data_IF_378896218472
#
_entry.id   IF_378896218472
#
_cell.length_a   1.000
_cell.length_b   1.000
_cell.length_c   1.000
_cell.angle_alpha   90.00
_cell.angle_beta   90.00
_cell.angle_gamma   90.00
#
_symmetry.space_group_name_H-M   'P 1'
#
loop_
_entity.id
_entity.type
_entity.pdbx_description
1 polymer ?
#
# COMPACT_ATOMS: atom_id res chain seq x y z
N UNK A 1 -59.38 -35.01 -57.79
CA UNK A 1 -60.45 -34.31 -57.45
C UNK A 1 -60.48 -33.82 -56.21
N UNK A 2 -59.61 -33.18 -55.46
CA UNK A 2 -60.19 -32.81 -54.35
C UNK A 2 -59.38 -31.74 -53.77
N UNK A 3 -59.83 -30.42 -53.03
CA UNK A 3 -59.19 -28.83 -53.04
C UNK A 3 -58.39 -28.52 -51.59
N UNK A 4 -57.90 -27.74 -51.87
CA UNK A 4 -56.69 -27.20 -50.95
C UNK A 4 -56.96 -27.54 -49.07
N UNK A 5 -56.14 -26.67 -48.64
CA UNK A 5 -56.07 -25.44 -47.91
C UNK A 5 -54.52 -25.54 -47.65
N UNK A 6 -53.80 -24.14 -47.93
CA UNK A 6 -52.64 -23.73 -47.38
C UNK A 6 -52.29 -23.32 -46.18
N UNK A 7 -51.91 -23.35 -45.31
CA UNK A 7 -51.84 -22.67 -44.23
C UNK A 7 -50.60 -22.32 -43.75
N UNK A 8 -49.98 -21.24 -43.63
CA UNK A 8 -48.91 -20.50 -43.62
C UNK A 8 -48.56 -20.40 -42.15
N UNK A 9 -47.41 -20.76 -41.42
CA UNK A 9 -47.34 -21.20 -40.41
C UNK A 9 -46.31 -19.40 -40.14
N UNK A 10 -46.67 -18.51 -39.67
CA UNK A 10 -45.43 -17.38 -39.30
C UNK A 10 -44.74 -17.90 -38.36
N UNK A 11 -43.42 -18.35 -38.91
CA UNK A 11 -42.58 -18.86 -37.34
C UNK A 11 -41.85 -17.34 -37.09
N UNK A 12 -42.97 -16.39 -36.06
CA UNK A 12 -41.72 -15.51 -35.12
C UNK A 12 -40.21 -15.77 -34.38
N UNK A 13 -39.12 -15.62 -35.46
CA UNK A 13 -37.97 -15.23 -34.12
C UNK A 13 -37.96 -14.82 -33.06
N UNK A 14 -38.36 -15.30 -32.12
CA UNK A 14 -37.62 -15.21 -30.41
C UNK A 14 -36.05 -15.89 -30.56
N UNK A 15 -35.21 -15.08 -30.45
CA UNK A 15 -34.14 -14.88 -30.16
C UNK A 15 -33.68 -14.42 -28.89
N UNK A 16 -33.73 -15.24 -27.58
CA UNK A 16 -33.30 -15.75 -26.54
C UNK A 16 -32.29 -14.87 -26.59
N UNK A 17 -31.96 -13.59 -26.56
CA UNK A 17 -30.85 -12.93 -25.68
C UNK A 17 -30.43 -13.52 -24.41
N UNK A 18 -29.62 -14.57 -24.61
CA UNK A 18 -29.05 -14.24 -23.15
C UNK A 18 -27.76 -13.76 -23.07
N UNK A 19 -28.23 -12.59 -22.10
CA UNK A 19 -27.74 -11.79 -21.35
C UNK A 19 -26.88 -13.00 -20.59
N UNK A 20 -25.29 -12.77 -20.94
CA UNK A 20 -24.39 -13.27 -19.60
C UNK A 20 -24.23 -11.92 -19.17
N UNK A 21 -25.10 -12.02 -17.84
CA UNK A 21 -24.63 -11.01 -16.83
C UNK A 21 -23.14 -11.55 -15.89
N UNK A 22 -22.29 -10.33 -16.60
CA UNK A 22 -21.22 -10.88 -15.95
C UNK A 22 -20.88 -10.57 -14.35
N UNK A 23 -21.22 -11.39 -13.92
CA UNK A 23 -20.65 -11.58 -12.21
C UNK A 23 -19.49 -12.15 -12.57
N UNK A 24 -18.27 -11.60 -12.86
CA UNK A 24 -16.95 -11.89 -12.26
C UNK A 24 -17.39 -12.11 -10.56
N UNK A 25 -17.27 -13.38 -10.15
CA UNK A 25 -17.33 -13.91 -8.78
C UNK A 25 -15.90 -12.58 -8.00
N UNK A 26 -16.46 -11.62 -7.48
CA UNK A 26 -16.05 -11.28 -6.37
C UNK A 26 -16.04 -11.65 -5.30
N UNK A 27 -14.30 -12.37 -4.93
CA UNK A 27 -14.51 -12.60 -3.58
C UNK A 27 -14.52 -11.08 -2.75
N UNK A 28 -15.90 -11.14 -2.51
CA UNK A 28 -16.29 -10.69 -0.90
C UNK A 28 -16.09 -11.02 0.24
N UNK A 29 -15.29 -10.48 0.91
CA UNK A 29 -15.12 -10.68 2.06
C UNK A 29 -15.66 -11.67 2.82
N UNK A 30 -16.74 -12.01 2.82
CA UNK A 30 -18.08 -12.34 2.82
C UNK A 30 -17.94 -13.56 4.23
N UNK A 31 -16.33 -14.19 4.49
CA UNK A 31 -15.86 -15.51 4.38
C UNK A 31 -14.84 -15.57 5.41
N UNK A 32 -14.29 -14.27 5.66
CA UNK A 32 -13.09 -13.99 6.48
C UNK A 32 -13.35 -13.38 7.80
N UNK A 33 -12.72 -13.70 9.03
CA UNK A 33 -13.00 -13.15 10.25
C UNK A 33 -12.19 -11.85 10.48
N UNK A 34 -13.11 -10.71 10.72
CA UNK A 34 -12.45 -9.12 10.37
C UNK A 34 -12.74 -9.34 12.32
N UNK A 35 -11.87 -8.08 12.63
CA UNK A 35 -11.47 -7.27 13.58
C UNK A 35 -11.96 -5.73 13.82
N UNK A 36 -12.99 -5.50 14.58
CA UNK A 36 -13.25 -4.38 14.73
C UNK A 36 -11.81 -3.05 14.58
N UNK A 37 -12.08 -2.14 13.90
CA UNK A 37 -11.02 -1.03 14.05
C UNK A 37 -10.72 -0.54 15.31
N UNK A 38 -9.88 -0.54 16.39
CA UNK A 38 -9.90 0.35 17.50
C UNK A 38 -8.67 1.35 17.29
N UNK A 39 -9.23 2.86 17.71
CA UNK A 39 -8.47 3.86 17.03
C UNK A 39 -7.46 4.66 18.02
N UNK A 40 -6.42 3.40 18.46
CA UNK A 40 -5.68 3.55 19.63
C UNK A 40 -4.28 2.92 19.22
N UNK A 41 -3.06 3.95 20.16
CA UNK A 41 -1.78 3.05 19.70
C UNK A 41 -1.51 2.77 20.88
N UNK A 42 -0.04 2.19 20.84
CA UNK A 42 0.61 2.39 22.03
C UNK A 42 2.00 3.09 22.02
N UNK A 43 1.81 3.83 23.45
CA UNK A 43 2.92 5.19 23.25
C UNK A 43 4.55 4.25 24.23
N UNK A 44 5.28 4.22 23.63
CA UNK A 44 6.66 3.36 23.67
C UNK A 44 7.60 4.91 24.59
N UNK A 45 6.97 5.95 25.10
CA UNK A 45 7.90 7.06 25.36
C UNK A 45 8.23 6.34 27.25
N UNK A 46 9.11 6.09 27.53
CA UNK A 46 9.62 6.06 28.97
C UNK A 46 9.89 5.09 29.15
N UNK A 47 10.78 4.26 29.46
CA UNK A 47 11.26 2.94 30.44
C UNK A 47 10.07 2.31 31.01
N UNK A 48 9.94 1.06 30.34
CA UNK A 48 9.71 -0.34 31.04
C UNK A 48 8.53 -0.39 32.20
N UNK A 49 7.65 0.49 32.22
CA UNK A 49 6.15 -0.18 32.64
C UNK A 49 4.85 0.22 31.86
N UNK A 50 3.94 -0.81 31.38
CA UNK A 50 2.74 -0.92 30.99
C UNK A 50 2.86 0.22 29.89
N UNK A 51 2.67 -0.61 28.43
CA UNK A 51 2.30 0.17 27.29
C UNK A 51 0.99 0.79 27.64
N UNK A 52 1.28 2.79 27.60
CA UNK A 52 -0.25 3.24 27.56
C UNK A 52 -0.69 3.50 26.02
N UNK A 53 -1.80 2.82 26.26
CA UNK A 53 -2.44 2.80 24.86
C UNK A 53 -3.10 4.34 25.31
N UNK A 54 -2.90 4.96 23.85
CA UNK A 54 -3.28 6.90 23.52
C UNK A 54 -4.31 6.76 21.86
N UNK A 55 -5.74 6.99 22.82
CA UNK A 55 -6.66 6.93 21.89
C UNK A 55 -6.55 8.12 20.37
N UNK A 56 -6.56 8.04 19.20
CA UNK A 56 -6.06 8.92 18.51
C UNK A 56 -6.72 10.44 18.17
N UNK A 57 -7.72 10.70 18.82
CA UNK A 57 -7.90 12.06 19.84
C UNK A 57 -7.18 12.79 20.13
N UNK A 58 -6.56 12.28 21.28
CA UNK A 58 -5.77 12.79 22.31
C UNK A 58 -4.38 12.95 21.04
N UNK A 59 -3.83 13.06 20.30
CA UNK A 59 -2.84 12.60 19.58
C UNK A 59 -2.93 13.59 18.03
N UNK A 60 -1.71 14.54 18.59
CA UNK A 60 -1.99 15.33 17.27
C UNK A 60 -1.20 14.66 16.19
N UNK A 61 -2.18 15.08 14.83
CA UNK A 61 -1.77 14.51 13.37
C UNK A 61 -2.54 13.18 13.66
N UNK A 62 -2.41 12.41 12.31
CA UNK A 62 -2.93 11.21 11.90
C UNK A 62 -2.02 10.18 11.45
N UNK A 63 -2.66 9.12 12.20
CA UNK A 63 -1.91 8.10 12.19
C UNK A 63 -1.60 7.13 10.79
N UNK A 64 -2.74 7.89 9.80
CA UNK A 64 -3.03 7.09 8.42
C UNK A 64 -1.81 8.04 7.17
N UNK A 65 -1.56 7.22 6.21
CA UNK A 65 -0.90 7.62 5.20
C UNK A 65 -1.56 8.31 4.50
N UNK A 66 -3.24 8.36 4.12
CA UNK A 66 -4.05 9.68 3.88
C UNK A 66 -5.69 9.19 4.47
N UNK A 67 -5.56 10.34 5.26
CA UNK A 67 -6.89 10.77 6.02
C UNK A 67 -8.16 9.95 5.88
N UNK A 68 -8.02 10.08 4.53
CA UNK A 68 -9.89 9.98 3.73
C UNK A 68 -9.46 8.51 3.67
N UNK A 69 -10.58 7.25 3.03
CA UNK A 69 -11.04 6.16 2.21
C UNK A 69 -10.48 6.52 1.28
N UNK A 70 -9.95 5.57 0.88
CA UNK A 70 -9.89 5.89 -0.96
C UNK A 70 -10.32 4.54 -1.59
N UNK A 71 -10.59 4.42 -2.54
CA UNK A 71 -11.12 3.08 -3.07
C UNK A 71 -9.81 2.58 -3.04
N UNK A 72 -9.77 0.83 -2.90
CA UNK A 72 -7.92 0.29 -2.78
C UNK A 72 -8.74 -1.23 -3.15
N UNK A 73 -8.14 -1.75 -4.43
CA UNK A 73 -7.70 -3.24 -4.92
C UNK A 73 -6.60 -4.00 -3.97
N UNK A 74 -7.45 -4.97 -3.71
CA UNK A 74 -6.78 -6.27 -2.63
C UNK A 74 -5.98 -7.30 -3.27
N UNK A 75 -5.35 -7.98 -2.95
CA UNK A 75 -4.26 -8.99 -3.80
C UNK A 75 -3.83 -9.73 -2.73
N UNK A 76 -3.55 -11.03 -2.93
CA UNK A 76 -3.49 -12.09 -2.21
C UNK A 76 -1.65 -11.74 -2.75
N UNK A 77 -1.08 -13.19 -1.53
CA UNK A 77 0.37 -13.19 -1.87
C UNK A 77 0.38 -13.70 -3.39
N UNK A 78 1.24 -13.29 -4.08
CA UNK A 78 1.88 -13.23 -5.86
C UNK A 78 0.18 -13.78 -6.84
N UNK A 79 -0.94 -13.04 -6.38
CA UNK A 79 -1.55 -12.58 -7.26
C UNK A 79 -1.65 -11.67 -8.05
N UNK A 80 -2.11 -11.97 -9.16
CA UNK A 80 -1.71 -11.07 -10.43
C UNK A 80 -3.80 -10.37 -10.86
N UNK A 81 -4.58 -11.67 -10.09
CA UNK A 81 -5.82 -10.82 -9.98
C UNK A 81 -5.99 -10.56 -8.79
N UNK A 82 -6.83 -8.92 -8.39
CA UNK A 82 -7.38 -8.34 -7.44
C UNK A 82 -8.48 -9.71 -6.94
N UNK A 83 -8.50 -9.44 -5.29
CA UNK A 83 -9.37 -10.16 -5.18
C UNK A 83 -10.88 -9.66 -4.60
N UNK A 84 -10.26 -8.18 -4.00
CA UNK A 84 -11.77 -7.59 -4.11
C UNK A 84 -11.06 -5.96 -4.35
N UNK A 85 -12.36 -5.17 -4.11
CA UNK A 85 -11.96 -3.73 -4.31
C UNK A 85 -12.88 -2.90 -3.54
N UNK A 86 -12.41 -2.23 -2.01
CA UNK A 86 -13.10 -1.30 -1.02
C UNK A 86 -12.89 -0.44 -1.11
N UNK A 87 -13.14 0.68 0.11
CA UNK A 87 -13.03 1.80 0.52
C UNK A 87 -12.37 1.47 1.41
N UNK A 88 -10.73 1.78 1.58
CA UNK A 88 -9.82 1.24 2.71
C UNK A 88 -8.76 2.61 3.13
N UNK A 89 -7.94 2.83 4.50
CA UNK A 89 -6.96 3.48 4.55
C UNK A 89 -5.73 2.73 5.52
N UNK A 90 -4.97 2.78 5.53
CA UNK A 90 -3.51 2.91 5.94
C UNK A 90 -2.90 3.01 6.69
N UNK A 91 -3.30 2.27 8.22
CA UNK A 91 -2.74 2.99 9.40
C UNK A 91 -0.94 2.68 9.32
N UNK A 92 -0.32 4.06 9.62
CA UNK A 92 0.94 3.24 9.40
C UNK A 92 1.67 3.61 11.05
N UNK A 93 0.84 3.87 11.96
CA UNK A 93 1.20 3.33 13.38
C UNK A 93 1.44 1.89 13.42
N UNK A 94 0.14 1.13 13.30
CA UNK A 94 -0.17 -0.46 13.64
C UNK A 94 0.11 -1.13 12.36
N UNK A 95 0.36 -0.83 11.41
CA UNK A 95 0.41 -1.00 10.17
C UNK A 95 -0.70 -2.01 9.32
N UNK A 96 -1.77 -1.74 10.20
CA UNK A 96 -3.31 -1.98 10.01
C UNK A 96 -3.94 -1.66 8.69
N UNK A 97 -4.66 -2.58 7.72
CA UNK A 97 -5.51 -1.42 6.83
C UNK A 97 -6.79 -1.66 7.22
N UNK A 98 -7.38 -0.69 7.34
CA UNK A 98 -8.66 -0.58 7.84
C UNK A 98 -9.43 -0.49 6.69
N UNK A 99 -10.84 -0.80 6.18
CA UNK A 99 -11.48 -0.36 5.53
C UNK A 99 -13.23 -0.44 5.93
N UNK A 100 -14.29 -0.01 5.21
CA UNK A 100 -15.52 0.21 5.75
C UNK A 100 -16.04 -1.46 5.34
N UNK A 101 -16.82 -1.91 6.03
CA UNK A 101 -17.60 -3.04 5.73
C UNK A 101 -19.35 -2.90 5.97
N UNK A 102 -19.86 -4.02 6.02
CA UNK A 102 -21.54 -3.93 6.65
C UNK A 102 -22.05 -3.14 7.35
N UNK A 103 -22.63 -2.47 7.64
CA UNK A 103 -23.34 -1.82 8.20
C UNK A 103 -22.82 -0.30 8.66
N UNK A 104 -21.70 0.01 7.50
CA UNK A 104 -20.91 0.94 7.35
C UNK A 104 -19.87 1.35 8.77
N UNK A 105 -19.71 0.47 9.63
CA UNK A 105 -18.13 -0.20 10.52
C UNK A 105 -17.18 -0.32 9.94
N UNK A 106 -16.04 0.34 10.77
CA UNK A 106 -14.33 0.52 10.36
C UNK A 106 -14.03 -0.93 11.07
N UNK A 107 -13.50 -1.75 10.04
CA UNK A 107 -12.80 -2.99 10.32
C UNK A 107 -11.21 -3.11 9.76
N UNK A 108 -10.65 -3.96 10.13
CA UNK A 108 -9.12 -4.27 10.51
C UNK A 108 -9.21 -5.39 8.73
N UNK A 109 -8.28 -5.08 7.96
CA UNK A 109 -8.17 -6.54 6.70
C UNK A 109 -7.02 -7.68 7.35
N UNK A 110 -7.51 -8.59 7.31
CA UNK A 110 -6.51 -10.14 7.59
C UNK A 110 -5.80 -10.05 6.70
N UNK A 111 -4.27 -9.82 6.95
CA UNK A 111 -2.96 -9.91 6.08
C UNK A 111 -3.14 -10.77 4.98
N UNK A 112 -3.68 -12.19 5.10
CA UNK A 112 -3.60 -13.24 4.25
C UNK A 112 -4.32 -12.53 2.81
N UNK A 113 -5.01 -12.01 3.02
CA UNK A 113 -5.96 -11.32 2.08
C UNK A 113 -5.64 -9.99 1.61
N UNK A 114 -4.47 -9.10 2.26
CA UNK A 114 -3.73 -7.90 1.53
C UNK A 114 -2.83 -8.04 1.69
N UNK A 115 -1.82 -8.69 1.24
CA UNK A 115 -0.41 -8.74 1.11
C UNK A 115 0.02 -7.51 -0.02
N UNK A 116 -1.01 -7.40 -0.96
CA UNK A 116 -0.39 -6.05 -1.74
C UNK A 116 -1.95 -5.20 -1.75
N UNK A 117 -2.04 -4.38 -1.86
CA UNK A 117 -2.78 -3.09 -1.92
C UNK A 117 -2.90 -1.93 -3.06
N UNK A 118 -3.44 -1.42 -3.80
CA UNK A 118 -3.55 -0.50 -4.51
C UNK A 118 -4.14 0.52 -4.21
N UNK A 119 -3.89 1.21 -4.14
CA UNK A 119 -5.04 2.94 -3.97
C UNK A 119 -5.12 3.08 -5.07
N UNK A 120 -6.44 3.60 -5.36
CA UNK A 120 -7.00 4.53 -6.90
C UNK A 120 -6.06 6.04 -7.15
N UNK A 121 -5.17 6.16 -5.94
CA UNK A 121 -4.25 7.66 -5.85
C UNK A 121 -3.20 7.14 -6.90
N UNK A 122 -2.80 5.98 -7.28
CA UNK A 122 -1.99 4.96 -7.79
C UNK A 122 -0.70 4.53 -6.96
N UNK A 123 -0.99 4.94 -5.60
CA UNK A 123 -0.07 4.44 -4.36
C UNK A 123 -0.15 2.56 -4.49
N UNK A 124 0.99 2.30 -4.55
CA UNK A 124 1.08 0.60 -4.39
C UNK A 124 1.85 0.19 -2.54
N UNK A 125 1.13 -0.60 -2.22
CA UNK A 125 1.67 -1.02 -0.88
C UNK A 125 1.83 -2.91 -0.43
N UNK A 126 2.81 -3.13 -0.11
CA UNK A 126 3.12 -4.75 -0.08
C UNK A 126 3.36 -4.98 1.04
N UNK A 127 2.77 -5.76 1.74
CA UNK A 127 3.36 -6.48 3.11
C UNK A 127 4.52 -6.89 3.12
N UNK A 128 5.79 -6.57 4.35
CA UNK A 128 6.61 -6.82 3.89
C UNK A 128 6.93 -8.40 4.55
N UNK A 129 7.48 -9.40 3.78
CA UNK A 129 7.84 -11.23 4.73
C UNK A 129 8.66 -11.04 5.16
N UNK A 130 9.41 -10.73 6.39
CA UNK A 130 10.39 -10.18 6.97
C UNK A 130 11.99 -10.24 6.06
N UNK A 131 11.46 -10.06 4.60
CA UNK A 131 12.33 -9.60 4.10
C UNK A 131 13.32 -8.62 4.13
N UNK A 132 12.72 -7.72 4.61
CA UNK A 132 12.83 -5.80 5.45
C UNK A 132 13.53 -6.34 6.29
N UNK A 133 14.58 -5.59 6.48
CA UNK A 133 15.31 -5.51 8.35
C UNK A 133 15.64 -4.14 8.61
N UNK A 134 15.98 -3.94 9.69
CA UNK A 134 16.08 -2.48 10.31
C UNK A 134 16.99 -3.27 11.60
N UNK A 135 17.95 -2.77 11.54
CA UNK A 135 18.80 -3.00 13.11
C UNK A 135 18.77 -4.46 13.40
N UNK A 136 18.90 -5.28 12.27
CA UNK A 136 18.68 -7.22 12.77
C UNK A 136 17.60 -7.69 12.92
N UNK A 137 16.79 -6.35 13.11
CA UNK A 137 14.80 -6.96 13.07
C UNK A 137 14.19 -7.10 11.83
N UNK A 138 13.36 -7.91 11.76
CA UNK A 138 12.52 -7.69 10.48
C UNK A 138 11.42 -6.78 10.75
N UNK A 139 11.21 -5.85 9.56
CA UNK A 139 10.00 -4.26 9.94
C UNK A 139 8.79 -5.51 8.84
N UNK A 140 7.92 -5.53 10.22
CA UNK A 140 6.83 -6.05 9.84
C UNK A 140 5.96 -5.02 9.18
N UNK A 141 4.95 -5.05 8.39
CA UNK A 141 4.10 -4.06 8.29
C UNK A 141 3.84 -3.84 6.72
N UNK A 142 3.73 -2.95 6.46
CA UNK A 142 3.91 -2.70 4.88
C UNK A 142 4.75 -1.33 4.48
N UNK A 143 5.15 -1.73 3.21
CA UNK A 143 6.25 -1.10 2.55
C UNK A 143 5.64 -0.67 1.21
N UNK A 144 5.45 1.06 1.01
CA UNK A 144 5.23 1.35 -0.40
C UNK A 144 6.38 0.91 -1.44
N UNK A 145 5.78 0.45 -2.46
CA UNK A 145 6.67 0.60 -3.80
C UNK A 145 6.51 1.42 -4.41
N UNK A 146 7.98 2.27 -4.79
CA UNK A 146 8.00 3.94 -5.33
C UNK A 146 8.79 2.82 -7.11
N UNK A 147 9.36 2.36 -7.05
CA UNK A 147 9.66 1.89 -8.53
C UNK A 147 9.46 -0.04 -8.32
N UNK A 148 9.38 -0.62 -9.38
CA UNK A 148 9.35 -1.48 -9.71
C UNK A 148 9.81 -2.24 -10.94
N UNK A 149 10.35 -3.31 -11.17
CA UNK A 149 11.01 -3.61 -12.25
C UNK A 149 12.38 -4.89 -11.97
N UNK A 150 13.72 -4.76 -12.60
CA UNK A 150 15.01 -5.42 -11.82
C UNK A 150 15.47 -4.82 -11.11
N UNK A 151 15.56 -3.39 -10.85
CA UNK A 151 15.38 -2.92 -9.33
C UNK A 151 14.09 -2.58 -9.06
N UNK A 152 14.02 -3.30 -7.22
CA UNK A 152 12.56 -2.57 -6.88
C UNK A 152 13.02 -1.29 -5.62
N UNK A 153 12.55 -0.66 -5.41
CA UNK A 153 12.79 0.73 -4.37
C UNK A 153 11.48 0.87 -3.49
N UNK A 154 11.63 0.44 -2.20
CA UNK A 154 10.76 0.35 -0.98
C UNK A 154 10.64 1.37 -0.65
N UNK A 155 9.53 1.71 0.06
CA UNK A 155 9.35 2.88 1.15
C UNK A 155 8.65 2.86 2.45
N UNK A 156 9.31 2.13 3.26
CA UNK A 156 8.60 2.20 4.40
C UNK A 156 8.64 3.13 5.58
N UNK A 157 7.22 3.48 5.75
CA UNK A 157 7.30 4.60 6.64
C UNK A 157 6.16 4.21 7.78
N UNK A 158 7.14 4.95 8.54
CA UNK A 158 6.50 4.44 9.95
C UNK A 158 6.15 5.64 11.15
N UNK A 159 4.87 5.28 11.47
CA UNK A 159 4.37 6.67 12.47
C UNK A 159 4.42 6.27 13.89
N UNK A 160 4.99 6.67 14.45
CA UNK A 160 5.46 6.77 16.09
C UNK A 160 4.72 7.87 17.23
N UNK A 161 4.21 7.44 18.14
CA UNK A 161 3.88 8.23 18.87
C UNK A 161 4.87 9.54 19.87
N UNK A 162 5.18 10.20 19.68
CA UNK A 162 5.78 10.99 20.67
C UNK A 162 5.37 12.46 21.24
N UNK A 163 6.18 12.40 22.39
CA UNK A 163 5.78 13.32 23.09
C UNK A 163 6.68 14.84 23.45
N UNK A 164 6.17 15.99 23.30
CA UNK A 164 6.84 17.40 24.34
C UNK A 164 6.05 17.80 24.95
N UNK A 165 6.72 18.75 26.21
CA UNK A 165 6.36 19.00 27.28
C UNK A 165 5.75 20.62 26.00
N UNK A 166 4.46 20.95 27.09
CA UNK A 166 3.49 22.54 26.86
C UNK A 166 4.72 23.50 27.75
N UNK A 167 4.55 24.47 26.76
CA UNK A 167 5.56 25.38 26.76
C UNK A 167 5.77 26.32 28.43
N UNK A 168 4.41 25.93 29.09
CA UNK A 168 3.92 26.20 30.62
C UNK A 168 4.57 24.75 31.61
N UNK A 169 5.26 23.48 30.93
CA UNK A 169 5.53 23.01 31.72
C UNK A 169 4.41 21.56 32.19
N UNK A 170 3.09 22.17 32.22
CA UNK A 170 1.83 21.52 33.18
C UNK A 170 1.26 20.37 32.73
N UNK A 171 1.16 20.39 30.78
CA UNK A 171 0.83 19.18 30.10
C UNK A 171 1.80 18.71 29.12
N UNK A 172 1.56 17.11 29.12
CA UNK A 172 2.29 16.47 27.73
C UNK A 172 1.46 16.78 26.37
N UNK A 173 2.03 17.20 25.59
CA UNK A 173 1.58 16.79 24.09
C UNK A 173 2.24 16.00 23.37
N UNK A 174 1.08 14.94 22.89
CA UNK A 174 0.99 14.02 22.10
C UNK A 174 0.97 14.29 20.72
N UNK A 175 1.61 13.83 20.20
CA UNK A 175 1.62 13.83 18.36
C UNK A 175 2.61 12.68 17.77
N UNK A 176 1.90 12.58 16.16
CA UNK A 176 2.59 11.61 15.76
C UNK A 176 4.28 11.98 14.72
N UNK A 177 4.97 11.12 14.97
CA UNK A 177 6.19 11.38 14.52
C UNK A 177 6.38 10.46 13.48
N UNK A 178 6.78 11.03 12.32
CA UNK A 178 6.99 9.94 10.83
C UNK A 178 8.98 9.69 10.64
N UNK A 179 8.78 8.58 10.46
CA UNK A 179 9.90 7.87 9.58
C UNK A 179 10.11 7.02 8.59
N UNK A 180 11.34 7.40 8.03
CA UNK A 180 11.53 6.93 6.72
C UNK A 180 11.98 5.99 6.36
N UNK A 181 12.05 4.48 5.98
CA UNK A 181 12.95 4.03 5.72
C UNK A 181 13.56 3.27 4.13
N UNK A 182 14.24 3.59 3.46
CA UNK A 182 14.66 3.27 2.14
C UNK A 182 15.07 1.88 1.88
N UNK A 183 15.11 1.42 1.10
CA UNK A 183 15.17 -0.35 0.48
C UNK A 183 15.54 -0.43 -0.75
N UNK A 184 16.22 -1.31 -1.40
CA UNK A 184 16.40 -1.52 -2.71
C UNK A 184 16.54 -3.12 -2.69
N UNK A 185 15.93 -3.76 -3.64
CA UNK A 185 15.82 -5.07 -4.16
C UNK A 185 16.10 -5.30 -5.64
N UNK A 186 17.27 -5.82 -5.62
CA UNK A 186 18.26 -6.32 -6.67
C UNK A 186 18.87 -7.60 -6.65
N UNK A 187 19.20 -8.42 -7.52
CA UNK A 187 19.18 -9.22 -7.83
C UNK A 187 19.58 -10.22 -6.33
N UNK A 188 18.10 -10.36 -6.19
CA UNK A 188 17.37 -11.06 -4.90
C UNK A 188 18.15 -10.61 -3.31
N UNK A 189 19.03 -9.38 -4.18
CA UNK A 189 19.58 -8.82 -2.08
C UNK A 189 19.09 -8.22 -1.99
N UNK A 190 18.56 -7.53 -0.52
CA UNK A 190 17.53 -6.10 -0.55
C UNK A 190 18.59 -5.63 0.51
N UNK A 191 18.73 -4.56 0.19
CA UNK A 191 19.91 -3.26 0.97
C UNK A 191 18.93 -2.16 1.57
N UNK A 192 19.48 -1.90 2.75
CA UNK A 192 18.34 -0.49 3.00
C UNK A 192 19.32 0.68 3.09
N UNK A 193 19.21 1.60 2.23
CA UNK A 193 19.49 3.23 1.77
C UNK A 193 19.88 3.93 3.32
N UNK A 194 21.03 3.43 3.85
CA UNK A 194 20.74 4.33 5.25
C UNK A 194 21.06 6.08 4.97
N UNK A 195 21.42 6.62 3.91
CA UNK A 195 21.59 7.55 3.36
C UNK A 195 21.14 7.99 2.10
N UNK A 196 20.07 8.72 1.60
CA UNK A 196 20.19 9.70 -0.13
C UNK A 196 21.22 9.77 -0.36
N UNK A 197 22.19 9.69 -1.28
CA UNK A 197 23.66 9.66 -1.84
C UNK A 197 23.41 9.23 -3.04
N UNK A 198 24.43 9.95 -3.83
CA UNK A 198 24.98 9.08 -5.12
C UNK A 198 25.57 8.10 -5.05
N UNK A 199 26.60 8.40 -4.23
CA UNK A 199 27.54 7.45 -3.58
C UNK A 199 26.47 5.84 -2.98
N UNK A 200 26.04 6.24 -2.75
CA UNK A 200 25.21 4.80 -2.09
C UNK A 200 23.92 4.09 -3.00
N UNK A 201 23.73 5.06 -3.58
CA UNK A 201 22.54 4.33 -4.81
C UNK A 201 23.31 3.59 -6.45
N UNK A 202 24.45 4.78 -6.44
CA UNK A 202 25.71 4.23 -7.71
C UNK A 202 26.50 2.81 -7.18
N UNK A 203 26.86 2.37 -6.11
CA UNK A 203 26.48 1.33 -5.50
C UNK A 203 25.75 0.23 -5.96
N UNK A 204 24.81 0.53 -6.20
CA UNK A 204 23.51 -0.59 -5.96
C UNK A 204 23.40 -0.65 -7.72
N UNK A 205 23.10 0.71 -7.79
CA UNK A 205 22.81 0.24 -9.83
C UNK A 205 23.19 1.47 -10.47
N UNK A 206 24.34 0.96 -10.86
CA UNK A 206 25.34 1.75 -11.43
C UNK A 206 25.10 2.51 -12.57
N UNK A 207 25.49 3.39 -13.15
CA UNK A 207 25.38 4.54 -13.88
C UNK A 207 26.27 4.34 -15.15
N UNK A 208 25.46 3.96 -16.66
CA UNK A 208 26.34 3.76 -17.85
C UNK A 208 26.07 5.41 -18.48
N UNK A 209 27.36 5.32 -19.46
CA UNK A 209 27.11 6.50 -20.04
C UNK A 209 26.26 7.38 -20.77
N UNK A 210 25.71 6.52 -21.01
CA UNK A 210 23.83 7.50 -21.72
C UNK A 210 23.23 8.17 -20.44
N UNK A 211 23.46 7.25 -19.22
CA UNK A 211 22.62 7.78 -18.21
C UNK A 211 23.36 8.83 -16.84
N UNK A 212 25.14 8.91 -17.12
CA UNK A 212 25.57 9.98 -16.27
C UNK A 212 25.35 10.85 -17.55
N UNK A 213 24.67 11.33 -18.65
CA UNK A 213 24.43 12.44 -19.17
C UNK A 213 22.91 12.62 -19.19
N UNK A 214 22.10 11.87 -18.62
CA UNK A 214 21.28 12.30 -18.95
C UNK A 214 20.88 12.35 -17.15
N UNK A 215 21.64 11.69 -16.00
CA UNK A 215 21.62 13.11 -14.72
C UNK A 215 22.06 14.23 -15.14
N UNK A 216 23.02 14.80 -15.36
CA UNK A 216 23.48 15.88 -15.88
C UNK A 216 22.81 16.97 -16.68
N UNK A 217 22.15 16.30 -17.79
CA UNK A 217 20.77 17.17 -18.49
C UNK A 217 20.04 17.43 -17.45
N UNK A 218 19.55 16.39 -17.13
CA UNK A 218 18.25 17.25 -15.83
C UNK A 218 18.61 17.61 -14.68
N UNK A 219 19.96 17.78 -14.33
CA UNK A 219 20.69 18.71 -12.63
C UNK A 219 19.86 17.32 -11.92
N UNK A 220 20.19 16.56 -12.07
CA UNK A 220 19.44 15.36 -11.06
C UNK A 220 20.17 15.43 -9.35
N UNK A 221 19.38 15.43 -8.15
CA UNK A 221 20.09 15.04 -7.20
C UNK A 221 19.37 14.07 -6.38
N UNK A 222 20.29 13.18 -6.39
CA UNK A 222 19.45 11.39 -5.59
C UNK A 222 19.19 11.80 -4.18
N UNK A 223 19.92 12.91 -3.85
CA UNK A 223 19.01 13.04 -2.11
C UNK A 223 17.76 13.12 -2.22
N UNK A 224 17.12 13.41 -3.02
CA UNK A 224 15.67 13.96 -3.58
C UNK A 224 15.35 12.66 -4.04
N UNK A 225 13.78 12.32 -2.95
CA UNK A 225 13.00 10.76 -3.20
C UNK A 225 12.63 10.82 -4.84
N UNK A 226 11.85 12.03 -5.55
CA UNK A 226 11.65 12.21 -6.45
C UNK A 226 12.33 12.28 -7.64
N UNK A 227 13.75 12.38 -7.60
CA UNK A 227 15.12 12.04 -8.98
C UNK A 227 15.34 10.90 -8.47
N UNK A 228 15.87 10.13 -7.18
CA UNK A 228 15.90 8.60 -7.21
C UNK A 228 14.74 7.82 -7.98
N UNK A 229 13.66 8.28 -7.66
CA UNK A 229 12.43 7.72 -7.97
C UNK A 229 12.75 7.60 -9.68
N UNK A 230 13.16 8.71 -10.28
CA UNK A 230 13.13 8.85 -11.75
C UNK A 230 14.49 8.18 -12.26
N UNK A 231 16.21 8.11 -11.63
CA UNK A 231 16.73 7.46 -11.81
C UNK A 231 16.72 5.82 -12.09
N UNK A 232 16.17 5.59 -10.78
CA UNK A 232 15.53 4.37 -11.02
C UNK A 232 15.03 3.83 -11.69
N UNK A 233 13.68 4.47 -11.95
CA UNK A 233 12.86 4.00 -13.69
C UNK A 233 13.22 4.09 -14.83
N UNK A 234 14.62 5.04 -14.86
CA UNK A 234 15.21 5.29 -16.28
C UNK A 234 16.37 3.84 -16.19
N UNK A 235 16.85 3.49 -14.93
CA UNK A 235 17.64 2.23 -14.91
C UNK A 235 16.68 0.68 -15.18
N UNK A 236 15.65 0.78 -14.98
CA UNK A 236 14.71 -0.31 -15.33
C UNK A 236 14.74 -0.40 -16.35
N UNK A 237 14.72 0.48 -17.36
CA UNK A 237 13.74 0.90 -19.00
C UNK A 237 15.45 0.00 -20.04
N UNK A 238 16.28 0.06 -19.36
CA UNK A 238 17.66 -0.86 -19.78
C UNK A 238 17.57 -2.06 -19.94
#
# INVERSE_FOLDING_TARGET
MRIAVSILINYLFVAFANSQSGYLPREDFSGAAYTLAVHEVNFEGVENKVGLRLSYDKIKGSPYYVDSFQVAKFFKANGTAAVGELKAKLNLATHEIHFIGEGGKEFIAPSQLSQKIEFSNGSVFVLNSNELQFNKKPLNGYSQVLVDGKVILYKYIKKSVSSADSMFGTLKRYYFSTTHLYFVKYNNKITQIKKLSDETIFEIAPPDNAMNKWISANKMNLKREEDLVAYLKKWNEQ
#
